data_IF_658848540233
#
_entry.id   IF_658848540233
#
_cell.length_a   1.000
_cell.length_b   1.000
_cell.length_c   1.000
_cell.angle_alpha   90.00
_cell.angle_beta   90.00
_cell.angle_gamma   90.00
#
_symmetry.space_group_name_H-M   'P 1'
#
loop_
_entity.id
_entity.type
_entity.pdbx_description
1 polymer ?
#
# COMPACT_ATOMS: atom_id res chain seq x y z
N UNK A 1 -49.29 8.91 17.63
CA UNK A 1 -48.70 9.97 16.38
C UNK A 1 -47.87 10.15 17.61
N UNK A 2 -46.72 8.87 17.42
CA UNK A 2 -45.26 9.41 18.27
C UNK A 2 -44.03 10.06 17.39
N UNK A 3 -43.70 11.29 18.04
CA UNK A 3 -42.20 12.07 17.33
C UNK A 3 -41.17 11.03 17.27
N UNK A 4 -40.66 10.53 16.03
CA UNK A 4 -38.99 10.29 16.35
C UNK A 4 -38.63 11.08 16.34
N UNK A 5 -37.66 11.62 17.39
CA UNK A 5 -36.96 12.20 18.00
C UNK A 5 -35.28 11.83 17.20
N UNK A 6 -35.08 12.63 15.67
CA UNK A 6 -33.86 12.11 14.58
C UNK A 6 -32.89 12.91 15.68
N UNK A 7 -32.33 12.50 16.51
CA UNK A 7 -30.73 12.94 16.68
C UNK A 7 -30.01 13.80 15.92
N UNK A 8 -29.69 14.83 15.71
CA UNK A 8 -28.90 15.90 14.60
C UNK A 8 -27.78 15.18 14.83
N UNK A 9 -26.99 14.98 13.99
CA UNK A 9 -25.11 14.16 14.09
C UNK A 9 -25.21 16.22 13.41
N UNK A 10 -25.20 17.16 14.12
CA UNK A 10 -24.90 18.34 13.91
C UNK A 10 -23.15 18.25 14.44
N UNK A 11 -22.34 17.53 13.74
CA UNK A 11 -20.85 18.67 13.77
C UNK A 11 -20.07 17.61 13.43
N UNK A 12 -20.09 16.59 12.98
CA UNK A 12 -19.05 15.60 12.20
C UNK A 12 -19.00 15.74 10.73
N UNK A 13 -18.02 16.52 10.67
CA UNK A 13 -17.44 17.27 9.13
C UNK A 13 -16.59 16.93 9.19
N UNK A 14 -16.59 15.69 8.19
CA UNK A 14 -16.35 14.49 7.15
C UNK A 14 -16.91 13.12 7.51
N UNK A 15 -17.78 13.13 7.47
CA UNK A 15 -19.02 11.73 6.90
C UNK A 15 -18.79 11.90 5.37
N UNK A 16 -18.26 10.60 4.72
CA UNK A 16 -18.48 10.72 3.18
C UNK A 16 -19.90 10.64 2.99
N UNK A 17 -20.48 11.62 2.34
CA UNK A 17 -22.13 11.81 2.30
C UNK A 17 -22.44 10.67 0.98
N UNK A 18 -21.76 9.99 0.23
CA UNK A 18 -21.45 9.08 -0.86
C UNK A 18 -22.21 7.49 0.15
N UNK A 19 -23.33 6.81 -0.35
CA UNK A 19 -23.47 5.53 0.34
C UNK A 19 -22.08 4.46 -0.33
N UNK A 20 -21.51 4.91 -1.61
CA UNK A 20 -20.65 4.45 -2.27
C UNK A 20 -19.16 4.20 -1.83
N UNK A 21 -18.82 5.66 -0.47
CA UNK A 21 -17.98 5.38 0.17
C UNK A 21 -17.71 4.24 1.42
N UNK A 22 -19.50 4.13 1.83
CA UNK A 22 -19.98 3.05 2.88
C UNK A 22 -19.30 2.05 2.15
N UNK A 23 -19.59 1.19 1.12
CA UNK A 23 -19.09 0.01 0.20
C UNK A 23 -17.43 -0.34 0.80
N UNK A 24 -16.82 1.17 0.01
CA UNK A 24 -15.31 1.07 0.54
C UNK A 24 -14.66 1.18 2.13
N UNK A 25 -15.66 1.44 2.97
CA UNK A 25 -15.57 1.37 4.65
C UNK A 25 -15.21 -0.32 4.75
N UNK A 26 -15.63 -1.18 3.92
CA UNK A 26 -15.49 -2.53 4.45
C UNK A 26 -14.34 -2.82 3.32
N UNK A 27 -13.60 -2.50 2.59
CA UNK A 27 -12.67 -2.62 1.76
C UNK A 27 -11.10 -1.82 2.94
N UNK A 28 -11.81 -0.82 3.03
CA UNK A 28 -10.27 0.32 4.20
C UNK A 28 -10.43 -0.29 5.37
N UNK A 29 -11.99 -0.90 6.06
CA UNK A 29 -12.14 -1.89 7.24
C UNK A 29 -10.68 -3.16 7.33
N UNK A 30 -11.47 -3.80 6.71
CA UNK A 30 -10.12 -5.22 6.05
C UNK A 30 -9.01 -4.82 6.30
N UNK A 31 -8.22 -3.87 5.31
CA UNK A 31 -7.02 -3.33 4.95
C UNK A 31 -6.42 -2.94 6.01
N UNK A 32 -7.65 -1.92 7.35
CA UNK A 32 -7.37 -1.15 8.64
C UNK A 32 -6.70 -2.81 9.77
N UNK A 33 -8.08 -3.71 9.53
CA UNK A 33 -7.29 -4.57 10.39
C UNK A 33 -6.37 -5.97 10.21
N UNK A 34 -5.79 -5.16 8.80
CA UNK A 34 -3.94 -5.84 8.58
C UNK A 34 -3.52 -4.55 9.05
N UNK A 35 -3.29 -3.50 8.76
CA UNK A 35 -2.56 -2.41 8.96
C UNK A 35 -1.94 -1.96 10.57
N UNK A 36 -1.07 -2.62 11.21
CA UNK A 36 -0.47 -2.53 12.13
C UNK A 36 0.04 -3.54 13.06
N UNK A 37 1.06 -3.82 13.48
CA UNK A 37 1.51 -4.98 14.43
C UNK A 37 1.93 -6.13 13.33
N UNK A 38 1.21 -6.54 12.68
CA UNK A 38 1.01 -8.02 12.05
C UNK A 38 0.61 -7.98 10.48
N UNK A 39 1.27 -7.27 9.63
CA UNK A 39 1.20 -7.36 8.22
C UNK A 39 2.97 -7.83 7.96
N UNK A 40 3.18 -8.71 6.97
CA UNK A 40 4.45 -8.74 6.26
C UNK A 40 4.79 -7.64 5.94
N UNK A 41 6.01 -7.39 5.93
CA UNK A 41 6.82 -6.20 5.65
C UNK A 41 7.38 -6.63 4.39
N UNK A 42 6.80 -6.09 2.86
CA UNK A 42 7.39 -6.39 1.40
C UNK A 42 9.19 -5.93 1.69
N UNK A 43 10.12 -5.62 1.36
CA UNK A 43 11.49 -5.49 1.61
C UNK A 43 12.07 -5.83 -0.21
N UNK A 44 12.90 -5.15 -0.78
CA UNK A 44 13.65 -5.31 -1.42
C UNK A 44 15.17 -5.37 -0.74
N UNK A 45 16.03 -6.50 -0.74
CA UNK A 45 17.23 -6.57 -0.28
C UNK A 45 18.44 -6.42 -1.26
N UNK A 46 19.59 -6.33 -0.58
CA UNK A 46 20.96 -5.60 -1.07
C UNK A 46 21.50 -6.49 -2.22
N UNK A 47 20.92 -7.62 -2.85
CA UNK A 47 21.23 -8.11 -3.65
C UNK A 47 20.26 -8.39 -5.18
N UNK A 48 19.09 -7.38 -4.45
CA UNK A 48 18.33 -7.52 -5.87
C UNK A 48 16.77 -7.68 -5.37
N UNK A 49 16.81 -8.84 -4.27
CA UNK A 49 15.70 -10.14 -4.12
C UNK A 49 14.40 -9.20 -3.36
N UNK A 50 13.21 -9.57 -3.94
CA UNK A 50 12.09 -8.93 -2.89
C UNK A 50 11.79 -10.05 -1.80
N UNK A 51 11.37 -9.77 -0.92
CA UNK A 51 10.93 -10.42 0.03
C UNK A 51 10.03 -10.27 1.04
N UNK A 52 9.11 -10.54 1.34
CA UNK A 52 8.01 -10.21 2.35
C UNK A 52 8.09 -11.27 3.96
N UNK A 53 7.96 -10.53 5.17
CA UNK A 53 7.50 -11.47 6.12
C UNK A 53 8.60 -11.34 6.75
N UNK A 54 8.85 -12.29 8.39
CA UNK A 54 10.00 -12.23 8.73
C UNK A 54 10.82 -13.25 8.32
N UNK A 55 10.07 -14.51 7.41
CA UNK A 55 11.20 -15.61 7.16
C UNK A 55 11.84 -15.22 5.53
N UNK A 56 11.67 -14.27 4.97
CA UNK A 56 12.16 -13.71 3.94
C UNK A 56 11.62 -14.59 3.16
N UNK A 57 10.39 -14.83 2.72
CA UNK A 57 9.62 -15.55 1.79
C UNK A 57 9.88 -14.47 0.44
N UNK A 58 10.12 -15.17 -1.09
CA UNK A 58 10.58 -14.58 -2.21
C UNK A 58 8.97 -14.86 -2.37
N UNK A 59 8.21 -13.43 -3.25
CA UNK A 59 6.99 -13.78 -3.99
C UNK A 59 7.20 -14.69 -5.39
N UNK A 60 6.25 -15.24 -5.83
CA UNK A 60 6.15 -16.33 -6.67
C UNK A 60 6.61 -15.01 -8.34
N UNK A 61 7.61 -15.89 -9.16
CA UNK A 61 7.44 -15.04 -10.27
C UNK A 61 6.55 -14.26 -11.05
N UNK A 62 7.15 -13.30 -11.42
CA UNK A 62 5.55 -12.53 -12.75
C UNK A 62 4.32 -12.31 -11.34
N UNK A 63 4.24 -12.54 -10.07
CA UNK A 63 3.82 -12.02 -9.31
C UNK A 63 2.44 -10.89 -9.28
N UNK A 64 1.24 -10.75 -9.37
CA UNK A 64 0.30 -9.40 -9.34
C UNK A 64 -0.17 -9.18 -7.79
N UNK A 65 0.26 -7.66 -7.92
CA UNK A 65 0.30 -7.12 -6.37
C UNK A 65 -1.10 -6.10 -6.40
N UNK A 66 -2.16 -5.80 -6.29
CA UNK A 66 -3.04 -4.92 -6.00
C UNK A 66 -2.71 -3.84 -4.84
N UNK A 67 -2.06 -2.44 -4.79
CA UNK A 67 -1.84 -1.64 -4.25
C UNK A 67 -3.11 -0.87 -3.59
N UNK A 68 -3.34 -0.46 -2.36
CA UNK A 68 -4.64 0.37 -2.12
C UNK A 68 -4.42 1.59 -2.25
N UNK A 69 -5.04 2.44 -2.96
CA UNK A 69 -4.76 4.06 -3.44
C UNK A 69 -4.93 4.60 -2.08
N UNK A 70 -5.82 4.61 -1.42
CA UNK A 70 -6.22 4.94 0.69
C UNK A 70 -5.00 4.59 1.32
N UNK A 71 -4.26 3.16 0.99
CA UNK A 71 -3.22 2.95 2.20
C UNK A 71 -1.66 4.10 2.27
N UNK A 72 -1.56 5.05 1.34
CA UNK A 72 -0.63 5.56 1.77
C UNK A 72 -0.58 6.27 2.70
N UNK A 73 0.64 6.57 3.14
CA UNK A 73 0.79 7.08 4.30
C UNK A 73 2.28 7.84 4.66
N UNK A 74 2.81 9.14 4.77
CA UNK A 74 4.06 9.64 5.02
C UNK A 74 4.11 9.99 6.46
N UNK A 75 5.81 10.41 6.58
CA UNK A 75 6.04 10.55 7.87
C UNK A 75 7.18 10.70 8.59
N UNK A 76 7.82 10.35 9.59
CA UNK A 76 8.74 10.36 9.79
C UNK A 76 9.41 9.24 10.81
N UNK A 77 10.32 8.50 10.53
CA UNK A 77 11.07 7.84 11.86
C UNK A 77 12.22 7.58 12.23
N UNK A 78 12.42 7.47 13.51
CA UNK A 78 13.60 7.39 14.21
C UNK A 78 14.03 6.02 14.75
N UNK A 79 15.32 5.49 14.42
CA UNK A 79 16.00 4.25 14.99
C UNK A 79 17.16 4.90 16.30
N UNK A 80 17.43 4.04 17.13
CA UNK A 80 18.43 3.88 18.14
C UNK A 80 19.04 2.13 18.46
N UNK A 81 19.92 1.86 18.38
CA UNK A 81 20.29 0.68 19.01
C UNK A 81 19.36 -0.81 17.86
N UNK A 82 19.33 -0.31 16.75
CA UNK A 82 18.65 -1.23 15.85
C UNK A 82 17.37 -1.63 16.14
N UNK A 83 16.70 -0.47 16.93
CA UNK A 83 15.11 -0.48 17.73
C UNK A 83 14.67 0.99 17.22
N UNK A 84 13.54 0.56 16.75
CA UNK A 84 12.14 1.79 16.66
C UNK A 84 12.30 2.46 17.41
N UNK A 85 12.69 3.87 17.87
CA UNK A 85 13.33 4.68 18.99
C UNK A 85 11.82 5.60 18.98
N UNK A 86 10.99 5.94 17.86
CA UNK A 86 9.74 6.74 17.56
C UNK A 86 9.65 7.00 16.00
N UNK A 87 7.83 6.81 15.72
CA UNK A 87 7.52 6.51 14.09
C UNK A 87 6.52 7.50 14.24
N UNK A 88 6.13 8.09 13.64
CA UNK A 88 4.55 9.08 13.49
C UNK A 88 4.61 9.37 11.77
N UNK A 89 3.77 8.41 11.28
CA UNK A 89 2.38 8.61 10.19
C UNK A 89 1.10 8.86 9.78
N UNK A 90 0.76 9.90 8.94
CA UNK A 90 0.17 10.56 8.20
C UNK A 90 -0.59 10.03 7.16
N UNK A 91 -2.18 9.64 6.77
CA UNK A 91 -2.44 9.44 5.51
C UNK A 91 -1.71 10.60 4.43
N UNK A 92 -1.27 9.56 3.47
CA UNK A 92 -0.90 11.30 2.24
C UNK A 92 -1.39 12.23 1.77
N UNK A 93 -2.74 12.46 2.16
CA UNK A 93 -3.78 13.14 2.10
C UNK A 93 -3.65 14.37 2.88
N UNK A 94 -2.89 14.02 4.22
CA UNK A 94 -3.10 15.10 4.96
C UNK A 94 -1.64 15.46 4.82
N UNK A 95 -1.00 17.12 5.50
CA UNK A 95 0.05 17.76 5.50
C UNK A 95 0.99 17.19 6.66
N UNK A 96 2.64 16.92 5.82
CA UNK A 96 3.19 15.75 6.55
C UNK A 96 3.45 16.33 8.16
N UNK A 97 3.71 15.52 8.92
CA UNK A 97 3.84 15.83 10.36
C UNK A 97 5.86 16.72 10.18
N UNK A 98 5.26 18.16 10.41
CA UNK A 98 6.49 18.74 10.49
C UNK A 98 7.46 18.88 11.65
N UNK A 99 8.82 18.76 11.05
CA UNK A 99 9.96 18.61 11.91
C UNK A 99 10.41 19.40 13.11
N UNK A 100 9.68 20.10 13.32
CA UNK A 100 9.89 21.00 14.95
C UNK A 100 8.82 20.15 15.83
N UNK A 101 7.92 19.41 15.67
CA UNK A 101 7.26 18.52 16.13
C UNK A 101 7.59 17.37 16.70
N UNK A 102 8.82 17.17 16.22
CA UNK A 102 9.41 15.79 16.48
C UNK A 102 10.49 16.04 17.52
N UNK A 103 10.70 14.69 18.78
CA UNK A 103 11.43 14.92 19.84
C UNK A 103 12.94 15.07 19.02
N UNK A 104 13.21 14.74 20.17
CA UNK A 104 14.94 14.87 20.07
C UNK A 104 15.04 13.01 19.74
N UNK A 105 16.08 12.67 18.71
CA UNK A 105 16.18 11.18 18.09
C UNK A 105 18.30 11.25 18.06
N UNK A 106 18.57 9.74 18.70
CA UNK A 106 19.93 9.67 18.94
C UNK A 106 20.99 9.91 17.09
N UNK A 107 19.71 8.84 16.35
CA UNK A 107 20.19 8.88 15.04
C UNK A 107 19.72 9.82 14.09
N UNK A 108 18.72 10.73 14.14
CA UNK A 108 18.12 11.36 13.70
C UNK A 108 16.69 11.00 13.15
N UNK A 109 15.70 11.82 12.67
CA UNK A 109 14.83 11.53 11.86
C UNK A 109 14.83 11.37 10.64
N UNK A 110 14.63 10.15 10.04
CA UNK A 110 14.34 10.22 8.60
C UNK A 110 12.30 9.85 8.22
N UNK A 111 12.54 10.62 6.86
CA UNK A 111 11.29 10.85 6.06
C UNK A 111 11.01 9.36 5.67
N UNK A 112 9.90 8.95 5.85
CA UNK A 112 8.95 7.52 5.63
C UNK A 112 8.08 7.40 4.76
N UNK A 113 7.71 6.81 3.74
CA UNK A 113 6.78 6.64 2.96
C UNK A 113 6.44 4.81 3.28
N UNK A 114 4.77 4.62 3.36
CA UNK A 114 4.25 3.66 3.04
C UNK A 114 2.97 3.20 2.25
N UNK A 115 2.60 2.11 2.02
CA UNK A 115 1.39 1.80 1.41
C UNK A 115 1.49 -0.12 1.42
N UNK A 116 0.30 -0.49 1.18
CA UNK A 116 -0.01 -1.82 1.52
C UNK A 116 -0.92 -2.13 0.34
N UNK A 117 -0.27 -3.43 -0.34
CA UNK A 117 -0.58 -4.01 -1.45
C UNK A 117 -1.12 -5.72 -1.12
N UNK A 118 -1.79 -6.26 -1.99
CA UNK A 118 -2.60 -7.46 -1.61
C UNK A 118 -2.42 -8.23 -3.33
N UNK A 119 -1.94 -9.58 -2.91
CA UNK A 119 -1.78 -10.42 -4.00
C UNK A 119 -2.57 -10.77 -4.68
N UNK A 120 -2.84 -10.80 -6.23
CA UNK A 120 -4.36 -10.67 -6.73
C UNK A 120 -4.40 -12.41 -7.78
N UNK A 121 -3.53 -13.25 -7.53
CA UNK A 121 -3.50 -14.68 -7.94
C UNK A 121 -2.21 -15.37 -7.40
N UNK A 122 -2.19 -16.61 -7.82
CA UNK A 122 -0.82 -17.09 -7.55
C UNK A 122 -0.76 -17.76 -6.20
N UNK A 123 0.43 -18.91 -5.83
CA UNK A 123 0.39 -19.34 -4.78
C UNK A 123 0.53 -18.52 -3.50
N UNK A 124 0.63 -17.21 -3.87
CA UNK A 124 0.58 -15.76 -2.75
C UNK A 124 -1.01 -15.10 -2.89
N UNK A 125 -1.72 -15.83 -3.08
CA UNK A 125 -3.34 -15.50 -3.71
C UNK A 125 -3.67 -14.62 -2.28
N UNK A 126 -4.43 -13.10 -2.16
CA UNK A 126 -4.73 -12.84 -0.97
C UNK A 126 -4.12 -12.42 0.23
N UNK A 127 -2.52 -12.89 0.06
CA UNK A 127 -1.35 -12.23 0.63
C UNK A 127 -1.51 -10.80 0.61
N UNK A 128 -1.37 -9.91 2.41
CA UNK A 128 -1.35 -8.46 2.16
C UNK A 128 0.04 -8.52 3.17
N UNK A 129 0.53 -7.27 2.48
CA UNK A 129 1.92 -6.47 2.84
C UNK A 129 1.89 -5.33 2.34
N UNK A 130 2.89 -4.75 3.55
CA UNK A 130 3.26 -3.16 3.42
C UNK A 130 4.54 -2.95 3.05
N UNK A 131 4.35 -2.13 1.84
CA UNK A 131 5.93 -1.66 1.43
C UNK A 131 6.04 -0.35 2.30
N UNK A 132 7.35 -0.48 3.02
CA UNK A 132 7.34 0.65 3.68
C UNK A 132 9.02 1.49 3.63
N UNK A 133 9.44 2.40 3.48
CA UNK A 133 10.98 3.04 3.21
C UNK A 133 11.24 3.97 3.62
N UNK A 134 12.18 4.60 3.65
CA UNK A 134 13.04 5.62 3.85
C UNK A 134 14.46 5.58 3.37
N UNK A 135 14.66 4.89 2.00
CA UNK A 135 15.07 4.94 1.08
C UNK A 135 15.00 5.95 0.17
N UNK A 136 16.25 6.41 -0.72
CA UNK A 136 15.77 7.70 -1.46
C UNK A 136 15.36 6.91 -2.96
N UNK A 137 15.47 5.79 -3.02
CA UNK A 137 14.65 4.67 -4.40
C UNK A 137 13.87 4.59 -3.69
N UNK A 138 13.29 3.67 -2.88
CA UNK A 138 12.05 3.31 -2.12
C UNK A 138 11.35 4.56 -2.36
N UNK A 139 11.52 5.77 -1.63
CA UNK A 139 10.69 6.55 -1.66
C UNK A 139 10.21 7.24 -3.12
N UNK A 140 11.33 7.65 -4.04
CA UNK A 140 11.09 7.40 -5.67
C UNK A 140 10.46 7.28 -6.30
N UNK A 141 10.58 5.15 -6.28
CA UNK A 141 9.17 4.39 -6.46
C UNK A 141 8.08 4.70 -5.82
N UNK A 142 7.67 4.78 -4.55
CA UNK A 142 6.40 5.36 -3.98
C UNK A 142 5.69 6.69 -4.65
N UNK A 143 6.48 7.65 -4.45
CA UNK A 143 6.49 8.85 -4.89
C UNK A 143 5.61 8.68 -6.37
N UNK A 144 6.25 8.23 -7.30
CA UNK A 144 6.07 7.61 -8.81
C UNK A 144 5.00 7.20 -8.65
N UNK A 145 4.42 6.14 -7.74
CA UNK A 145 3.22 5.27 -8.10
C UNK A 145 2.23 6.38 -7.53
N UNK A 146 2.18 7.32 -6.48
CA UNK A 146 1.48 8.47 -6.08
C UNK A 146 0.30 8.90 -7.07
N UNK A 147 1.57 9.57 -7.37
CA UNK A 147 1.46 10.51 -9.05
C UNK A 147 0.88 9.56 -9.94
N UNK A 148 1.11 8.03 -10.55
CA UNK A 148 0.23 8.25 -11.51
C UNK A 148 -1.00 7.49 -10.64
N UNK A 149 -1.20 7.36 -9.83
CA UNK A 149 -2.91 6.88 -9.71
C UNK A 149 -3.68 7.69 -9.32
N UNK A 150 -2.72 9.20 -8.77
CA UNK A 150 -3.38 10.86 -9.11
C UNK A 150 -3.92 10.92 -10.41
N UNK A 151 -3.28 10.28 -11.56
CA UNK A 151 -3.31 10.96 -12.44
C UNK A 151 -4.20 10.06 -13.20
N UNK A 152 -4.67 8.91 -13.07
CA UNK A 152 -5.51 8.00 -13.22
C UNK A 152 -6.88 8.04 -12.71
N UNK A 153 -7.11 8.79 -12.02
CA UNK A 153 -8.01 8.95 -10.28
C UNK A 153 -8.77 10.70 -11.45
N UNK A 154 -7.67 11.15 -12.34
CA UNK A 154 -8.44 12.24 -12.82
C UNK A 154 -9.10 12.17 -14.55
N UNK A 155 -8.26 11.09 -14.98
CA UNK A 155 -8.80 10.55 -16.41
C UNK A 155 -10.15 9.42 -16.28
N UNK A 156 -9.81 8.33 -15.44
CA UNK A 156 -10.85 7.34 -15.15
C UNK A 156 -10.88 7.07 -13.56
N UNK A 157 -11.55 7.42 -12.75
CA UNK A 157 -11.95 7.41 -11.56
C UNK A 157 -12.33 6.58 -11.05
N UNK A 158 -13.01 5.57 -12.15
CA UNK A 158 -13.47 4.05 -11.75
C UNK A 158 -12.48 3.07 -11.42
N UNK A 159 -11.51 3.20 -12.07
CA UNK A 159 -10.61 1.89 -12.09
C UNK A 159 -9.49 2.73 -12.18
N UNK A 160 -8.87 3.09 -10.54
CA UNK A 160 -8.07 3.62 -9.85
C UNK A 160 -7.05 2.86 -8.75
N UNK A 161 -7.31 1.01 -8.98
CA UNK A 161 -6.60 0.32 -8.50
C UNK A 161 -5.22 0.02 -8.97
N UNK A 162 -4.16 0.21 -9.04
CA UNK A 162 -2.74 -0.52 -9.75
C UNK A 162 -2.59 -1.74 -9.27
N UNK A 163 -2.66 -2.71 -10.69
CA UNK A 163 -2.02 -3.85 -10.34
C UNK A 163 -1.02 -4.09 -10.89
N UNK A 164 0.29 -4.38 -10.06
CA UNK A 164 1.75 -4.16 -10.61
C UNK A 164 2.37 -5.55 -10.58
N UNK A 165 3.60 -5.50 -11.08
CA UNK A 165 4.33 -6.80 -10.90
C UNK A 165 5.66 -6.07 -10.28
N UNK A 166 6.67 -6.51 -9.32
CA UNK A 166 7.18 -6.69 -8.69
C UNK A 166 8.22 -6.22 -9.73
N UNK A 167 9.00 -5.06 -10.00
CA UNK A 167 10.71 -5.43 -10.66
C UNK A 167 11.93 -4.79 -10.12
N UNK A 168 13.46 -4.67 -10.36
CA UNK A 168 14.43 -4.56 -9.78
C UNK A 168 14.94 -3.67 -10.66
N UNK A 169 15.90 -2.38 -10.47
CA UNK A 169 16.27 -1.57 -11.56
C UNK A 169 17.82 -1.78 -10.24
N UNK A 170 18.78 -1.50 -10.86
CA UNK A 170 20.00 -0.65 -10.38
C UNK A 170 21.06 0.14 -10.48
N UNK A 171 21.65 0.76 -9.72
CA UNK A 171 22.75 1.75 -10.42
C UNK A 171 24.00 1.82 -9.37
N UNK A 172 25.26 1.92 -10.14
CA UNK A 172 26.41 2.02 -9.37
C UNK A 172 26.66 3.49 -8.32
N UNK A 173 26.87 3.59 -6.90
CA UNK A 173 27.44 3.98 -6.10
C UNK A 173 28.46 4.20 -5.63
N UNK A 174 29.16 5.31 -5.80
CA UNK A 174 30.54 5.35 -5.51
C UNK A 174 31.32 4.49 -4.50
N UNK A 175 30.48 4.34 -3.32
CA UNK A 175 31.21 4.19 -2.17
C UNK A 175 30.48 2.67 -1.11
N UNK A 176 29.08 2.64 -2.12
CA UNK A 176 28.87 1.74 -2.10
C UNK A 176 28.69 0.19 -2.85
N UNK A 177 28.89 0.78 -4.23
CA UNK A 177 29.03 -0.55 -4.92
C UNK A 177 27.54 -0.28 -6.01
N UNK A 178 27.53 -1.51 -6.36
CA UNK A 178 25.84 -1.49 -7.03
C UNK A 178 24.79 -1.44 -5.87
N UNK A 179 23.63 -0.56 -6.24
CA UNK A 179 22.66 -0.35 -5.64
C UNK A 179 20.85 -0.94 -6.20
N UNK A 180 20.26 -1.66 -5.86
CA UNK A 180 19.37 -1.95 -5.79
C UNK A 180 18.12 -1.12 -5.23
N UNK A 181 16.98 -0.56 -6.44
CA UNK A 181 15.97 -0.20 -6.47
C UNK A 181 14.96 -0.53 -6.93
N UNK A 182 13.38 -0.54 -6.41
CA UNK A 182 12.25 -0.93 -6.61
C UNK A 182 11.60 -0.53 -7.48
N UNK A 183 11.32 -0.94 -8.53
CA UNK A 183 10.63 -0.68 -9.36
C UNK A 183 8.87 -1.34 -9.46
N UNK A 184 7.77 -0.49 -9.67
CA UNK A 184 6.28 -0.66 -9.30
C UNK A 184 6.01 -0.91 -10.87
N UNK A 185 5.96 -1.75 -11.56
CA UNK A 185 5.22 -1.47 -12.73
C UNK A 185 3.66 -1.98 -13.22
N UNK A 186 3.09 -1.65 -13.66
CA UNK A 186 1.65 -1.20 -13.83
C UNK A 186 1.39 -2.15 -14.65
N UNK A 187 0.62 -3.29 -14.63
CA UNK A 187 0.39 -4.19 -15.50
C UNK A 187 -1.15 -3.92 -15.85
N UNK A 188 -2.33 -3.75 -14.84
CA UNK A 188 -3.71 -3.47 -15.36
C UNK A 188 -4.16 -2.26 -14.08
N UNK A 189 -5.03 -1.63 -14.48
CA UNK A 189 -5.75 -0.78 -13.59
C UNK A 189 -7.42 -1.49 -13.70
N UNK A 190 -7.73 -1.82 -12.06
CA UNK A 190 -9.02 -2.46 -11.54
C UNK A 190 -9.69 -1.79 -10.62
N UNK A 191 -11.22 -2.05 -10.56
CA UNK A 191 -11.79 -0.90 -9.92
C UNK A 191 -11.89 -1.33 -8.44
N UNK A 192 -12.10 -0.38 -7.37
CA UNK A 192 -11.94 -0.80 -5.73
C UNK A 192 -12.70 -2.19 -5.74
N UNK A 193 -13.86 -2.68 -6.49
CA UNK A 193 -14.79 -3.81 -6.06
C UNK A 193 -13.95 -4.39 -6.41
N UNK A 194 -13.19 -4.73 -7.79
CA UNK A 194 -12.71 -6.11 -8.71
C UNK A 194 -11.63 -6.43 -8.09
N UNK A 195 -10.69 -5.28 -7.17
CA UNK A 195 -9.71 -5.59 -6.72
C UNK A 195 -10.28 -6.54 -5.25
N UNK A 196 -11.18 -7.14 -4.74
CA UNK A 196 -11.06 -8.08 -3.95
C UNK A 196 -11.83 -9.20 -4.67
N UNK A 197 -12.64 -9.27 -5.84
CA UNK A 197 -13.49 -10.00 -6.57
C UNK A 197 -12.86 -11.26 -7.47
N UNK A 198 -11.83 -11.02 -7.74
CA UNK A 198 -11.02 -12.43 -8.54
C UNK A 198 -11.24 -13.52 -7.69
N UNK A 199 -12.78 -14.13 -6.94
CA UNK A 199 -12.45 -14.76 -6.82
C UNK A 199 -13.65 -15.44 -7.44
N UNK A 200 -13.27 -16.18 -8.75
CA UNK A 200 -14.22 -16.63 -9.93
C UNK A 200 -13.16 -17.66 -10.21
N UNK A 201 -12.93 -19.02 -9.58
CA UNK A 201 -12.56 -19.74 -10.58
C UNK A 201 -13.52 -20.10 -12.01
N UNK A 202 -12.96 -19.76 -13.10
CA UNK A 202 -13.37 -20.77 -14.41
C UNK A 202 -14.02 -21.56 -14.31
N UNK A 203 -14.95 -21.44 -14.47
CA UNK A 203 -16.37 -23.00 -15.05
C UNK A 203 -15.26 -23.34 -15.98
N UNK A 204 -14.86 -24.70 -15.83
CA UNK A 204 -13.91 -25.49 -16.74
C UNK A 204 -15.05 -25.99 -17.80
N UNK A 205 -15.14 -26.04 -19.08
CA UNK A 205 -15.55 -25.82 -19.99
C UNK A 205 -16.09 -27.13 -20.04
N UNK A 206 -17.58 -27.39 -20.51
CA UNK A 206 -18.42 -28.47 -20.64
C UNK A 206 -18.03 -29.18 -21.65
N UNK A 207 -17.07 -30.51 -21.49
CA UNK A 207 -17.46 -31.20 -22.89
C UNK A 207 -18.90 -32.31 -22.27
N UNK A 208 -20.13 -32.12 -23.34
CA UNK A 208 -20.71 -32.67 -23.87
C UNK A 208 -20.76 -33.40 -24.76
N UNK A 209 -20.86 -34.93 -24.67
CA UNK A 209 -21.44 -35.76 -26.30
C UNK A 209 -20.27 -36.54 -27.34
N UNK A 210 -19.91 -37.43 -27.22
CA UNK A 210 -20.96 -38.44 -27.70
C UNK A 210 -20.39 -39.91 -27.17
#
# INVERSE_FOLDING_TARGET
MSENNVIAFSNASNLPSDPAALANLGVAASTMATAGDGVDILRLLRDGAWVFGAENIEPEEDSRWAINPYSFKHGHIAWADSKVHGEIMVPIMQPMPPRSELGDAPEGWSEQISFLLQCVGGEDEGQVVEFKTTSVGGKRAATKMATSISGQAQENPEYVVPVIVLNTDSYQHKKYGKIYTPIFDIAEWASIGDATDKVEAKPEGRKRSR
#
